data_IF_226023807455
#
_entry.id   IF_226023807455
#
_cell.length_a   1.000
_cell.length_b   1.000
_cell.length_c   1.000
_cell.angle_alpha   90.00
_cell.angle_beta   90.00
_cell.angle_gamma   90.00
#
_symmetry.space_group_name_H-M   'P 1'
#
loop_
_entity.id
_entity.type
_entity.pdbx_description
1 polymer ?
#
# COMPACT_ATOMS: atom_id res chain seq x y z
N UNK A 1 -13.17 -20.50 7.43
CA UNK A 1 -12.81 -19.26 6.61
C UNK A 1 -11.15 -19.25 7.00
N UNK A 2 -10.78 -19.56 8.08
CA UNK A 2 -9.34 -19.27 8.78
C UNK A 2 -8.03 -20.12 7.31
N UNK A 3 -8.36 -21.23 7.03
CA UNK A 3 -7.59 -22.29 6.18
C UNK A 3 -7.68 -21.33 4.50
N UNK A 4 -8.51 -20.61 4.28
CA UNK A 4 -8.70 -19.80 2.92
C UNK A 4 -7.42 -18.72 3.21
N UNK A 5 -7.22 -18.06 3.77
CA UNK A 5 -5.77 -17.25 4.30
C UNK A 5 -4.94 -17.83 4.59
N UNK A 6 -4.77 -18.85 5.34
CA UNK A 6 -3.50 -19.88 5.12
C UNK A 6 -3.13 -20.38 3.61
N UNK A 7 -4.40 -20.50 3.37
CA UNK A 7 -3.84 -21.17 1.32
C UNK A 7 -2.93 -20.51 0.61
N UNK A 8 -4.15 -18.87 1.10
CA UNK A 8 -3.33 -17.53 0.23
C UNK A 8 -1.56 -17.45 0.68
N UNK A 9 -0.87 -17.35 2.14
CA UNK A 9 -0.09 -17.23 1.98
C UNK A 9 0.85 -18.61 1.83
N UNK A 10 0.29 -19.41 2.37
CA UNK A 10 1.38 -21.02 2.08
C UNK A 10 1.67 -21.65 0.26
N UNK A 11 0.68 -20.97 -0.14
CA UNK A 11 0.50 -21.74 -1.63
C UNK A 11 0.45 -20.83 -2.50
N UNK A 12 -0.76 -19.87 -2.58
CA UNK A 12 -1.24 -19.09 -3.70
C UNK A 12 -0.09 -17.87 -3.85
N UNK A 13 0.30 -17.41 -3.03
CA UNK A 13 0.95 -16.31 -2.71
C UNK A 13 2.80 -16.77 -4.20
N UNK A 14 3.06 -18.07 -3.68
CA UNK A 14 4.13 -18.61 -4.38
C UNK A 14 3.94 -19.30 -5.85
N UNK A 15 2.29 -19.52 -5.92
CA UNK A 15 2.50 -20.02 -7.51
C UNK A 15 1.99 -18.67 -8.00
N UNK A 16 1.41 -17.46 -7.47
CA UNK A 16 1.42 -16.31 -8.65
C UNK A 16 3.17 -15.54 -8.55
N UNK A 17 3.55 -15.68 -7.92
CA UNK A 17 5.04 -14.96 -7.76
C UNK A 17 6.32 -15.68 -9.02
N UNK A 18 6.07 -17.10 -8.86
CA UNK A 18 5.99 -18.14 -10.07
C UNK A 18 6.09 -17.50 -11.46
N UNK A 19 4.55 -17.51 -11.45
CA UNK A 19 3.72 -17.24 -13.17
C UNK A 19 4.38 -16.13 -12.80
N UNK A 20 4.37 -15.10 -12.61
CA UNK A 20 5.17 -13.75 -12.74
C UNK A 20 6.59 -13.72 -13.45
N UNK A 21 7.49 -14.75 -12.72
CA UNK A 21 8.92 -14.63 -12.94
C UNK A 21 8.53 -15.30 -14.16
N UNK A 22 8.12 -16.47 -14.42
CA UNK A 22 7.97 -17.45 -15.62
C UNK A 22 7.39 -16.18 -17.24
N UNK A 23 6.49 -15.38 -16.59
CA UNK A 23 6.02 -14.52 -17.57
C UNK A 23 6.74 -13.18 -18.06
N UNK A 24 7.76 -12.78 -17.14
CA UNK A 24 8.79 -11.74 -17.16
C UNK A 24 7.79 -10.36 -16.71
N UNK A 25 6.45 -10.57 -16.07
CA UNK A 25 5.69 -9.79 -15.05
C UNK A 25 6.63 -9.30 -13.68
N UNK A 26 6.92 -8.16 -13.72
CA UNK A 26 6.93 -7.54 -12.52
C UNK A 26 5.71 -7.18 -11.94
N UNK A 27 5.37 -7.42 -10.80
CA UNK A 27 4.13 -7.05 -9.67
C UNK A 27 3.94 -5.87 -8.92
N UNK A 28 3.18 -4.97 -9.35
CA UNK A 28 2.84 -4.09 -7.77
C UNK A 28 2.30 -4.81 -6.78
N UNK A 29 2.53 -4.31 -5.60
CA UNK A 29 1.45 -5.56 -4.77
C UNK A 29 1.47 -4.63 -3.50
N UNK A 30 0.07 -4.58 -3.03
CA UNK A 30 -0.55 -3.86 -2.41
C UNK A 30 -0.21 -4.82 -0.75
N UNK A 31 0.20 -4.43 0.02
CA UNK A 31 0.87 -4.81 1.10
C UNK A 31 0.63 -4.38 2.38
N UNK A 32 0.09 -5.19 3.54
CA UNK A 32 -0.27 -4.63 4.52
C UNK A 32 1.28 -5.24 5.37
N UNK A 33 1.31 -4.20 5.98
CA UNK A 33 2.53 -4.15 6.88
C UNK A 33 2.88 -5.87 7.53
N UNK A 34 1.60 -5.69 8.75
CA UNK A 34 1.85 -6.71 9.81
C UNK A 34 2.18 -8.09 8.91
N UNK A 35 1.43 -8.13 7.96
CA UNK A 35 1.08 -9.20 7.06
C UNK A 35 2.69 -9.15 6.65
N UNK A 36 3.62 -8.81 6.21
CA UNK A 36 5.33 -9.09 5.65
C UNK A 36 5.77 -9.29 7.08
N UNK A 37 5.54 -8.59 8.18
CA UNK A 37 6.17 -8.51 9.37
C UNK A 37 5.83 -10.23 9.75
N UNK A 38 4.66 -10.90 9.76
CA UNK A 38 4.80 -12.03 10.26
C UNK A 38 5.24 -13.13 8.62
N UNK A 39 5.27 -13.03 7.66
CA UNK A 39 5.86 -13.54 6.56
C UNK A 39 7.18 -12.95 6.25
N UNK A 40 8.04 -12.77 6.64
CA UNK A 40 9.68 -12.21 6.21
C UNK A 40 10.18 -12.83 4.77
N UNK A 41 9.62 -14.47 4.15
CA UNK A 41 9.72 -14.96 3.49
C UNK A 41 9.51 -14.61 2.27
N UNK A 42 8.10 -13.94 2.08
CA UNK A 42 7.26 -13.49 0.79
C UNK A 42 7.44 -12.08 1.12
N UNK A 43 8.12 -11.19 1.78
CA UNK A 43 8.79 -9.70 1.77
C UNK A 43 9.91 -10.18 0.99
N UNK A 44 11.47 -10.93 1.31
CA UNK A 44 12.09 -11.19 0.48
C UNK A 44 12.10 -12.08 -1.10
N UNK A 45 11.18 -12.37 -1.45
CA UNK A 45 10.66 -12.89 -2.25
C UNK A 45 10.23 -11.43 -3.48
N UNK A 46 9.41 -11.13 -2.68
CA UNK A 46 8.49 -9.63 -3.58
C UNK A 46 10.38 -8.61 -3.78
N UNK A 47 11.12 -8.34 -2.62
CA UNK A 47 12.18 -7.50 -2.61
C UNK A 47 13.31 -8.12 -3.86
N UNK A 48 13.24 -9.80 -4.22
CA UNK A 48 14.35 -10.58 -5.41
C UNK A 48 13.98 -10.12 -6.68
N UNK A 49 11.98 -10.39 -6.87
CA UNK A 49 11.58 -10.40 -8.01
C UNK A 49 11.61 -8.94 -8.24
N UNK A 50 12.08 -7.51 -7.59
CA UNK A 50 11.93 -6.58 -7.88
C UNK A 50 10.43 -5.73 -7.81
N UNK A 51 9.69 -6.35 -7.18
CA UNK A 51 8.02 -6.07 -7.09
C UNK A 51 8.49 -4.88 -6.57
N UNK A 52 6.96 -3.46 -7.38
CA UNK A 52 7.03 -2.85 -6.56
C UNK A 52 5.54 -2.73 -5.26
N UNK A 53 6.03 -1.95 -4.01
CA UNK A 53 4.88 -2.19 -2.92
C UNK A 53 4.02 -0.94 -2.35
N UNK A 54 3.12 -0.95 -3.02
CA UNK A 54 2.15 -0.24 -2.49
C UNK A 54 1.77 -0.52 -1.10
N UNK A 55 1.81 0.54 -0.22
CA UNK A 55 1.48 0.84 1.37
C UNK A 55 -0.26 0.26 1.41
N UNK A 56 -0.89 -0.48 1.97
CA UNK A 56 -1.93 -1.11 2.58
C UNK A 56 -2.24 -0.84 4.17
N UNK A 57 -1.29 -0.23 4.32
CA UNK A 57 -1.73 -0.06 5.98
C UNK A 57 -0.94 -0.78 6.39
N UNK A 58 -0.70 -0.72 7.85
CA UNK A 58 -0.16 -1.53 8.94
C UNK A 58 -1.12 -3.08 9.26
N UNK A 59 -2.44 -2.63 9.71
CA UNK A 59 -3.12 -3.36 9.73
C UNK A 59 -4.51 -3.68 8.60
N UNK A 60 -4.66 -4.49 8.23
CA UNK A 60 -6.10 -5.03 7.44
C UNK A 60 -7.79 -4.60 7.85
N UNK A 61 -7.36 -3.09 8.37
CA UNK A 61 -8.80 -2.65 9.27
C UNK A 61 -9.47 -1.10 8.29
N UNK A 62 -11.13 -1.42 8.65
CA UNK A 62 -11.44 0.15 8.17
C UNK A 62 -10.91 1.22 9.54
N UNK A 63 -10.67 2.33 8.81
CA UNK A 63 -10.25 3.72 9.74
C UNK A 63 -11.04 3.99 10.02
N UNK A 64 -12.10 3.84 9.81
CA UNK A 64 -13.29 4.88 10.20
C UNK A 64 -13.89 4.45 12.07
N UNK A 65 -13.64 5.43 12.90
CA UNK A 65 -13.74 5.34 14.01
C UNK A 65 -12.50 5.34 14.69
N UNK A 66 -11.46 4.71 14.14
CA UNK A 66 -10.24 5.30 14.73
C UNK A 66 -9.60 6.24 15.07
N UNK A 67 -9.21 7.00 16.00
CA UNK A 67 -8.65 8.30 16.96
C UNK A 67 -7.61 8.75 15.53
N UNK A 68 -7.05 9.94 15.74
CA UNK A 68 -6.00 10.52 14.40
C UNK A 68 -4.88 10.05 15.32
N UNK A 69 -3.90 10.30 16.53
CA UNK A 69 -3.09 9.47 16.69
C UNK A 69 -2.84 8.27 16.74
N UNK A 70 -3.60 7.23 16.76
CA UNK A 70 -3.34 5.83 16.57
C UNK A 70 -3.42 5.32 15.16
N UNK A 71 -4.28 5.91 14.03
CA UNK A 71 -3.92 6.41 12.72
C UNK A 71 -2.70 6.93 11.57
N UNK A 72 -2.40 7.98 12.61
CA UNK A 72 -0.71 8.30 12.27
C UNK A 72 0.26 6.98 12.54
N UNK A 73 0.10 6.54 13.89
CA UNK A 73 1.26 5.70 14.27
C UNK A 73 0.68 4.65 13.84
N UNK A 74 -0.08 3.93 12.81
CA UNK A 74 -0.57 3.04 12.27
C UNK A 74 0.09 3.22 10.37
N UNK A 75 0.28 4.55 9.98
CA UNK A 75 0.62 4.86 9.34
C UNK A 75 2.17 5.09 8.93
N UNK A 76 2.86 5.49 10.15
CA UNK A 76 4.44 5.30 10.12
C UNK A 76 4.52 4.01 10.35
N UNK A 77 4.21 3.05 11.46
CA UNK A 77 4.69 1.43 11.27
C UNK A 77 4.37 0.77 10.12
N UNK A 78 3.56 0.98 9.07
CA UNK A 78 2.85 0.43 7.91
C UNK A 78 4.10 1.17 7.52
N UNK A 79 4.62 2.16 7.16
CA UNK A 79 6.15 2.07 5.95
C UNK A 79 6.99 1.44 6.90
N UNK A 80 7.68 1.31 8.24
CA UNK A 80 8.57 1.02 8.60
C UNK A 80 8.67 -0.41 8.34
N UNK A 81 7.53 -1.58 8.87
CA UNK A 81 7.37 -2.91 8.49
C UNK A 81 7.14 -3.27 7.61
N UNK A 82 6.62 -2.37 6.23
CA UNK A 82 7.29 -2.41 4.88
C UNK A 82 8.43 -2.59 4.28
N UNK A 83 9.39 -1.51 5.07
CA UNK A 83 10.50 -1.00 4.20
C UNK A 83 11.99 -1.89 4.67
N UNK A 84 11.23 -2.57 6.33
CA UNK A 84 12.57 -3.11 6.70
C UNK A 84 12.87 -4.17 6.27
N UNK A 85 11.78 -5.12 6.44
CA UNK A 85 11.83 -6.82 5.05
C UNK A 85 12.32 -6.24 3.62
N UNK A 86 11.99 -5.36 3.36
CA UNK A 86 11.66 -5.05 1.70
C UNK A 86 13.09 -5.27 1.05
N UNK A 87 13.55 -3.91 1.95
CA UNK A 87 14.89 -3.20 1.79
C UNK A 87 14.16 -1.84 0.95
N UNK A 88 13.11 -1.65 0.52
CA UNK A 88 12.76 -0.13 0.00
C UNK A 88 11.86 0.37 0.61
N UNK A 89 11.46 1.86 0.47
CA UNK A 89 10.60 2.28 0.93
C UNK A 89 9.27 2.27 0.08
N UNK A 90 8.18 1.70 0.76
CA UNK A 90 6.29 2.10 0.02
C UNK A 90 6.55 3.88 -0.73
N UNK A 91 6.50 3.78 -1.70
CA UNK A 91 5.75 5.34 -2.27
C UNK A 91 3.97 5.55 -2.95
N UNK A 92 3.22 4.13 -2.60
CA UNK A 92 2.14 4.19 -2.92
C UNK A 92 1.23 4.44 -1.36
N UNK A 93 0.22 4.94 -1.68
CA UNK A 93 -0.34 4.83 -0.89
C UNK A 93 -1.96 4.17 -1.08
N UNK A 94 -2.17 2.67 -0.55
CA UNK A 94 -3.94 2.40 -0.53
C UNK A 94 -4.40 1.42 0.54
N UNK A 95 -5.99 2.34 1.50
CA UNK A 95 -5.95 1.50 2.40
C UNK A 95 -7.96 1.11 2.06
N UNK A 96 -8.63 1.66 0.73
CA UNK A 96 -9.75 1.19 0.53
C UNK A 96 -11.17 1.39 1.32
N UNK A 97 -10.51 2.04 3.01
CA UNK A 97 -11.90 1.78 3.86
C UNK A 97 -10.96 3.45 4.44
N UNK A 98 -10.70 4.62 4.19
CA UNK A 98 -10.53 6.21 4.23
C UNK A 98 -10.69 6.44 5.53
N UNK A 99 -10.10 7.10 6.64
CA UNK A 99 -11.06 8.06 7.77
C UNK A 99 -10.71 9.52 6.55
N UNK A 100 -11.41 10.19 7.37
CA UNK A 100 -11.67 11.83 7.28
C UNK A 100 -10.54 12.27 7.26
N UNK A 101 -9.22 11.73 8.31
CA UNK A 101 -7.80 12.16 8.42
C UNK A 101 -7.42 11.66 7.36
N UNK A 102 -7.27 10.05 6.57
CA UNK A 102 -6.10 9.68 6.47
C UNK A 102 -5.47 10.54 5.32
N UNK A 103 -5.87 10.95 4.26
CA UNK A 103 -5.31 12.03 2.86
C UNK A 103 -4.37 12.74 3.90
N UNK A 104 -5.21 13.58 4.77
CA UNK A 104 -4.43 14.57 5.78
C UNK A 104 -2.60 13.95 5.77
N UNK A 105 -3.02 12.73 7.17
CA UNK A 105 -1.94 12.48 7.46
C UNK A 105 -1.10 11.02 6.15
N UNK A 106 -1.54 10.80 5.56
CA UNK A 106 -0.66 10.75 4.28
C UNK A 106 -0.15 11.75 3.64
N UNK A 107 -0.25 12.58 3.58
CA UNK A 107 0.66 13.90 2.93
C UNK A 107 1.24 14.65 4.08
N UNK A 108 1.01 14.88 5.54
CA UNK A 108 1.90 15.29 5.93
C UNK A 108 3.19 13.99 6.62
N UNK A 109 3.00 12.82 6.59
CA UNK A 109 3.67 11.60 6.49
C UNK A 109 5.15 11.76 5.53
N UNK A 110 4.72 12.77 4.35
CA UNK A 110 5.44 12.99 3.59
C UNK A 110 6.47 12.22 2.18
N UNK A 111 6.63 11.34 2.56
CA UNK A 111 7.07 10.20 1.77
C UNK A 111 6.17 8.96 0.33
N UNK A 112 5.01 9.52 0.48
CA UNK A 112 3.99 8.65 -0.40
C UNK A 112 3.93 9.82 -2.06
N UNK A 113 4.26 9.21 -2.96
CA UNK A 113 4.08 9.73 -3.99
C UNK A 113 2.60 10.14 -5.03
N UNK A 114 1.93 8.73 -4.74
CA UNK A 114 0.79 8.58 -4.67
C UNK A 114 -0.13 7.84 -3.97
N UNK A 115 -1.17 8.10 -4.15
CA UNK A 115 -2.47 7.68 -3.22
C UNK A 115 -3.73 7.24 -4.18
N UNK A 116 -4.12 5.69 -4.37
CA UNK A 116 -4.73 4.77 -4.86
C UNK A 116 -6.36 5.28 -4.59
N UNK A 117 -6.80 5.67 -3.34
CA UNK A 117 -7.84 5.64 -2.27
C UNK A 117 -8.54 6.80 -3.57
N UNK A 118 -8.44 7.19 -4.43
CA UNK A 118 -9.29 8.53 -5.40
C UNK A 118 -10.08 7.49 -6.49
N UNK A 119 -11.79 7.39 -6.43
CA UNK A 119 -12.51 6.99 -7.66
C UNK A 119 -12.94 7.35 -8.57
N UNK A 120 -12.83 8.97 -8.10
CA UNK A 120 -13.68 9.65 -9.11
C UNK A 120 -13.63 10.02 -10.26
N UNK A 121 -12.30 9.63 -10.57
CA UNK A 121 -11.41 9.66 -12.34
C UNK A 121 -10.73 8.49 -12.81
N UNK A 122 -10.84 8.39 -14.15
CA UNK A 122 -10.05 7.43 -14.54
C UNK A 122 -8.77 8.15 -15.42
N UNK A 123 -8.41 9.39 -14.56
CA UNK A 123 -7.01 9.74 -14.99
C UNK A 123 -6.70 9.73 -13.29
N UNK A 124 -5.05 9.93 -13.42
CA UNK A 124 -4.30 10.63 -11.98
C UNK A 124 -4.20 11.92 -12.03
N UNK A 125 -4.67 12.52 -11.21
CA UNK A 125 -4.53 14.14 -11.39
C UNK A 125 -3.96 14.57 -9.81
N UNK A 126 -3.45 16.02 -9.65
CA UNK A 126 -2.91 16.36 -8.98
C UNK A 126 -3.59 17.04 -8.17
N UNK A 127 -4.02 16.75 -6.19
CA UNK A 127 -4.41 17.37 -5.72
C UNK A 127 -3.69 18.65 -4.83
N UNK A 128 -3.97 19.65 -5.45
CA UNK A 128 -3.31 20.94 -4.35
C UNK A 128 -4.36 21.51 -3.49
N UNK A 129 -4.05 20.78 -2.03
CA UNK A 129 -4.16 22.13 -1.53
C UNK A 129 -3.18 22.97 -0.90
N UNK A 130 -3.35 24.22 -1.34
CA UNK A 130 -2.65 25.67 -0.72
C UNK A 130 -2.27 25.54 0.68
N UNK A 131 -1.43 24.60 1.05
CA UNK A 131 -0.92 25.22 2.30
C UNK A 131 0.53 25.20 2.23
N UNK A 132 1.35 25.96 2.86
CA UNK A 132 2.91 26.92 2.84
C UNK A 132 3.93 26.10 3.58
N UNK A 133 3.77 24.11 3.15
CA UNK A 133 4.84 23.95 3.40
C UNK A 133 5.50 23.10 2.38
N UNK A 134 5.44 23.60 1.07
CA UNK A 134 6.50 23.48 0.07
C UNK A 134 6.30 21.69 -0.41
N UNK A 135 5.30 20.97 0.15
CA UNK A 135 5.42 19.56 0.32
C UNK A 135 4.45 19.53 -1.24
N UNK A 136 4.89 18.83 -2.03
CA UNK A 136 4.18 18.24 -3.36
C UNK A 136 2.76 16.87 -2.94
N UNK A 137 1.66 17.10 -2.78
CA UNK A 137 0.40 16.38 -2.75
C UNK A 137 1.14 15.17 -3.56
N UNK A 138 0.63 13.77 -2.70
CA UNK A 138 0.82 12.53 -3.84
C UNK A 138 -0.10 12.53 -4.78
N UNK A 139 -0.40 12.30 -5.95
CA UNK A 139 -0.93 11.82 -6.98
C UNK A 139 -2.07 11.15 -6.69
N UNK A 140 -2.89 11.31 -7.18
CA UNK A 140 -4.32 10.07 -6.90
C UNK A 140 -4.33 9.48 -8.35
N UNK A 141 -3.93 8.11 -8.18
CA UNK A 141 -4.20 7.38 -9.11
C UNK A 141 -5.93 6.49 -9.06
N UNK A 142 -6.62 7.26 -10.42
CA UNK A 142 -8.01 6.58 -10.60
C UNK A 142 -8.16 5.31 -10.80
N UNK A 143 -8.90 4.34 -10.10
CA UNK A 143 -9.22 2.98 -10.50
C UNK A 143 -9.40 2.55 -12.09
N UNK A 144 -8.09 2.40 -12.61
CA UNK A 144 -8.24 1.42 -14.22
C UNK A 144 -9.02 0.97 -14.50
N UNK A 145 -10.44 -0.03 -13.49
CA UNK A 145 -11.39 -0.77 -13.94
C UNK A 145 -12.13 0.05 -15.04
N UNK A 146 -12.00 0.48 -15.58
CA UNK A 146 -13.33 1.19 -16.70
C UNK A 146 -13.04 1.41 -18.12
N UNK A 147 -12.00 0.87 -18.70
CA UNK A 147 -11.35 0.85 -20.08
C UNK A 147 -12.04 -0.64 -20.63
N UNK A 148 -13.36 -1.39 -20.74
CA UNK A 148 -13.64 -2.34 -21.46
C UNK A 148 -14.70 -1.85 -22.65
#
# INVERSE_FOLDING_TARGET
MESAYEYGSRVGFWRLMRVFAERQVIPTIYAVGMALERNPQAAEAMARQGCDVVDHGWRWLGYHGIDEATEREHIRLSVETIQRPTGTRPIGWYIGTPSTNTRRLVVEEGGFLYDSDAYNDELPYSTFRGSDTGRRAPLHLGDARTAG
#
